data_IF_781645995231
#
_entry.id   IF_781645995231
#
_cell.length_a   1.000
_cell.length_b   1.000
_cell.length_c   1.000
_cell.angle_alpha   90.00
_cell.angle_beta   90.00
_cell.angle_gamma   90.00
#
_symmetry.space_group_name_H-M   'P 1'
#
loop_
_entity.id
_entity.type
_entity.pdbx_description
1 polymer ?
#
# COMPACT_ATOMS: atom_id res chain seq x y z
N UNK A 1 -41.41 49.61 31.68
CA UNK A 1 -40.81 48.48 31.45
C UNK A 1 -41.86 47.36 31.09
N UNK A 2 -41.78 46.43 30.02
CA UNK A 2 -42.69 45.45 30.04
C UNK A 2 -42.87 44.41 30.36
N UNK A 3 -44.01 44.43 31.39
CA UNK A 3 -44.41 43.24 32.30
C UNK A 3 -44.85 42.00 31.47
N UNK A 4 -45.67 42.26 30.11
CA UNK A 4 -46.52 41.55 29.56
C UNK A 4 -45.23 40.63 28.42
N UNK A 5 -44.29 41.13 28.08
CA UNK A 5 -43.39 40.09 27.32
C UNK A 5 -43.05 38.95 27.93
N UNK A 6 -42.78 39.40 29.56
CA UNK A 6 -42.19 38.30 30.53
C UNK A 6 -43.18 37.20 30.52
N UNK A 7 -44.36 37.57 30.42
CA UNK A 7 -45.79 36.79 30.97
C UNK A 7 -45.69 35.53 29.74
N UNK A 8 -45.82 36.81 28.67
CA UNK A 8 -46.36 35.45 27.14
C UNK A 8 -44.61 34.56 26.93
N UNK A 9 -43.85 34.87 27.40
CA UNK A 9 -42.53 34.07 26.88
C UNK A 9 -42.37 33.00 28.43
N UNK A 10 -43.19 33.19 29.30
CA UNK A 10 -43.33 31.61 30.46
C UNK A 10 -44.61 31.05 29.58
N UNK A 11 -45.88 31.74 29.24
CA UNK A 11 -46.95 30.79 28.71
C UNK A 11 -46.33 29.84 27.50
N UNK A 12 -45.44 30.19 26.67
CA UNK A 12 -45.04 29.40 25.82
C UNK A 12 -44.15 28.64 25.87
N UNK A 13 -43.29 29.05 26.96
CA UNK A 13 -42.22 28.18 27.87
C UNK A 13 -43.18 26.46 28.59
N UNK A 14 -44.49 27.15 29.20
CA UNK A 14 -45.06 26.19 30.50
C UNK A 14 -45.94 25.84 29.20
N UNK A 15 -46.54 26.15 28.16
CA UNK A 15 -47.04 25.58 27.17
C UNK A 15 -46.06 24.15 25.93
N UNK A 16 -44.63 24.61 25.97
CA UNK A 16 -43.62 23.75 25.02
C UNK A 16 -42.94 22.45 25.57
N UNK A 17 -43.62 22.61 26.67
CA UNK A 17 -43.30 21.25 28.07
C UNK A 17 -44.17 20.26 27.85
N UNK A 18 -44.97 20.82 27.09
CA UNK A 18 -45.96 19.31 27.39
C UNK A 18 -46.23 18.39 26.13
N UNK A 19 -45.78 17.11 26.12
CA UNK A 19 -46.03 15.92 24.78
C UNK A 19 -47.42 16.56 24.35
N UNK A 20 -46.75 16.90 23.01
CA UNK A 20 -48.37 17.47 22.15
C UNK A 20 -48.28 16.00 21.03
N UNK A 21 -49.38 15.43 21.31
CA UNK A 21 -50.27 14.17 20.87
C UNK A 21 -49.11 14.33 19.08
N UNK A 22 -48.96 13.48 18.46
CA UNK A 22 -48.86 12.83 17.01
C UNK A 22 -49.86 13.22 16.37
N UNK A 23 -50.94 13.05 16.57
CA UNK A 23 -52.31 13.56 15.71
C UNK A 23 -52.97 14.52 15.49
N UNK A 24 -52.11 15.36 15.72
CA UNK A 24 -52.42 16.91 15.58
C UNK A 24 -51.84 17.11 14.46
N UNK A 25 -50.51 16.75 13.72
CA UNK A 25 -49.63 17.20 12.84
C UNK A 25 -49.92 16.77 11.76
N UNK A 26 -51.13 16.42 11.49
CA UNK A 26 -51.61 15.94 9.73
C UNK A 26 -52.04 17.24 9.25
N UNK A 27 -51.47 17.50 7.70
CA UNK A 27 -51.08 18.72 7.38
C UNK A 27 -53.12 19.07 6.88
N UNK A 28 -53.71 18.05 6.34
CA UNK A 28 -55.42 17.87 6.31
C UNK A 28 -56.14 18.34 7.15
N UNK A 29 -55.81 18.13 8.70
CA UNK A 29 -56.21 19.11 10.16
C UNK A 29 -56.18 20.18 10.77
N UNK A 30 -54.74 20.89 9.86
CA UNK A 30 -54.36 22.37 10.02
C UNK A 30 -55.18 23.08 8.90
N UNK A 31 -55.57 22.52 7.52
CA UNK A 31 -56.27 23.39 6.62
C UNK A 31 -57.49 23.37 7.24
N UNK A 32 -58.11 21.97 7.51
CA UNK A 32 -59.60 22.10 7.85
C UNK A 32 -59.66 23.15 9.43
N UNK A 33 -58.48 23.04 10.27
CA UNK A 33 -58.96 23.65 11.32
C UNK A 33 -58.93 25.31 10.81
N UNK A 34 -58.12 25.97 10.22
CA UNK A 34 -57.59 26.97 9.48
C UNK A 34 -59.00 27.89 8.67
N UNK A 35 -59.68 26.29 7.93
CA UNK A 35 -61.29 26.97 7.48
C UNK A 35 -62.24 26.92 8.63
N UNK A 36 -61.70 26.29 9.71
CA UNK A 36 -63.52 26.26 10.82
C UNK A 36 -62.75 27.13 11.28
N UNK A 37 -61.80 28.10 11.53
CA UNK A 37 -61.72 29.33 12.17
C UNK A 37 -62.53 30.63 11.02
N UNK A 38 -61.86 30.19 10.35
CA UNK A 38 -62.24 31.41 9.64
C UNK A 38 -64.13 31.43 9.30
N UNK A 39 -64.63 30.30 9.16
CA UNK A 39 -66.05 29.86 9.10
C UNK A 39 -66.60 30.69 10.80
N UNK A 40 -66.09 30.26 11.84
CA UNK A 40 -66.26 30.46 13.10
C UNK A 40 -66.19 32.24 13.07
N UNK A 41 -65.27 32.86 12.79
CA UNK A 41 -65.06 34.28 12.68
C UNK A 41 -66.28 35.13 12.01
N UNK A 42 -66.77 34.19 10.99
CA UNK A 42 -67.42 35.32 9.99
C UNK A 42 -68.99 34.98 10.40
N UNK A 43 -68.76 34.19 11.36
CA UNK A 43 -70.15 34.04 12.22
C UNK A 43 -70.33 34.72 13.39
N UNK A 44 -69.13 35.45 13.96
CA UNK A 44 -69.19 36.10 15.05
C UNK A 44 -69.56 37.38 14.74
N UNK A 45 -68.82 37.44 13.78
CA UNK A 45 -69.18 38.80 12.93
C UNK A 45 -70.44 39.05 12.24
N UNK A 46 -71.54 38.17 12.15
CA UNK A 46 -72.47 37.97 11.58
C UNK A 46 -73.50 38.51 13.09
N UNK A 47 -73.33 37.07 13.80
CA UNK A 47 -74.23 37.36 15.35
C UNK A 47 -73.88 39.14 16.26
N UNK A 48 -72.43 39.45 15.85
CA UNK A 48 -72.63 41.17 16.48
C UNK A 48 -73.02 41.94 15.48
N UNK A 49 -72.80 42.04 14.67
CA UNK A 49 -73.74 42.87 13.67
C UNK A 49 -75.35 43.20 13.80
N UNK A 50 -76.10 41.62 14.21
CA UNK A 50 -77.46 41.66 13.97
C UNK A 50 -77.54 41.80 15.53
N UNK A 51 -76.45 41.48 16.80
CA UNK A 51 -76.99 42.33 18.04
C UNK A 51 -77.12 43.86 18.02
N UNK A 52 -75.76 44.13 17.16
CA UNK A 52 -75.66 45.77 17.11
C UNK A 52 -76.88 46.49 16.04
N UNK A 53 -77.71 45.65 15.47
CA UNK A 53 -78.75 46.33 15.12
C UNK A 53 -79.95 46.33 15.90
N UNK A 54 -80.03 44.89 16.55
CA UNK A 54 -81.48 45.04 17.48
C UNK A 54 -80.99 46.37 18.66
N UNK A 55 -79.86 45.89 19.21
CA UNK A 55 -79.74 47.39 19.80
C UNK A 55 -79.57 48.81 19.50
N UNK A 56 -79.86 48.93 18.00
CA UNK A 56 -79.73 50.76 17.33
C UNK A 56 -81.65 50.42 17.20
N UNK A 57 -82.20 49.63 16.83
CA UNK A 57 -83.69 49.14 17.15
C UNK A 57 -84.08 49.73 18.57
N UNK A 58 -83.98 49.06 19.71
CA UNK A 58 -84.27 49.41 20.95
C UNK A 58 -84.08 50.22 21.01
N UNK A 59 -83.11 51.68 20.43
CA UNK A 59 -82.56 52.86 20.60
C UNK A 59 -83.49 53.79 20.42
N UNK A 60 -84.77 53.58 18.77
CA UNK A 60 -85.10 53.96 18.11
C UNK A 60 -86.85 54.25 18.14
N UNK A 61 -87.33 53.11 19.75
CA UNK A 61 -89.01 53.55 19.36
C UNK A 61 -89.66 53.57 20.84
N UNK A 62 -90.44 54.68 20.41
CA UNK A 62 -91.81 55.13 21.68
C UNK A 62 -92.84 54.49 21.25
N UNK A 63 -93.27 53.42 21.02
CA UNK A 63 -94.50 52.64 21.18
C UNK A 63 -94.89 51.50 21.93
N UNK A 64 -94.12 51.09 21.95
CA UNK A 64 -94.65 49.32 22.63
C UNK A 64 -94.08 48.44 23.85
N UNK A 65 -95.11 48.30 24.58
CA UNK A 65 -94.28 47.51 26.32
C UNK A 65 -94.85 46.14 25.38
N UNK A 66 -95.38 45.68 24.49
CA UNK A 66 -95.58 44.21 24.14
C UNK A 66 -94.40 43.76 23.23
N UNK A 67 -93.98 44.75 22.40
CA UNK A 67 -92.85 44.21 21.84
C UNK A 67 -91.13 44.60 22.50
N UNK A 68 -90.94 45.48 23.46
CA UNK A 68 -89.95 45.20 24.49
C UNK A 68 -89.71 43.99 24.83
N UNK A 69 -90.64 43.18 25.32
CA UNK A 69 -90.00 41.71 25.94
C UNK A 69 -89.91 40.80 24.89
N UNK A 70 -90.55 40.99 23.73
CA UNK A 70 -89.98 40.20 22.90
C UNK A 70 -88.45 40.56 21.96
N UNK A 71 -88.79 41.97 22.33
CA UNK A 71 -86.69 42.68 21.78
C UNK A 71 -85.91 42.18 23.02
N UNK A 72 -86.23 42.12 24.21
CA UNK A 72 -85.46 42.02 24.95
C UNK A 72 -84.81 40.29 25.21
N UNK A 73 -86.01 39.69 25.09
CA UNK A 73 -85.59 38.04 24.61
C UNK A 73 -84.44 37.86 23.28
N UNK A 74 -85.29 38.47 22.02
CA UNK A 74 -84.03 38.57 21.08
C UNK A 74 -82.96 39.19 21.18
N UNK A 75 -82.53 40.14 21.89
CA UNK A 75 -81.26 40.85 22.49
C UNK A 75 -80.57 39.66 23.36
N UNK A 76 -80.82 39.11 24.15
CA UNK A 76 -80.58 38.24 25.12
C UNK A 76 -80.11 36.97 24.18
N UNK A 77 -80.91 36.35 23.25
CA UNK A 77 -80.82 35.15 22.63
C UNK A 77 -79.50 35.82 21.77
N UNK A 78 -79.30 36.88 21.34
CA UNK A 78 -78.34 37.16 20.12
C UNK A 78 -76.82 37.38 21.11
N UNK A 79 -77.52 38.00 22.11
CA UNK A 79 -75.94 38.29 22.87
C UNK A 79 -75.53 36.66 23.91
N UNK A 80 -76.29 35.85 23.75
CA UNK A 80 -76.20 34.41 24.25
C UNK A 80 -75.55 33.60 22.76
N UNK A 81 -75.51 34.12 21.75
CA UNK A 81 -75.67 33.10 20.22
C UNK A 81 -73.75 33.67 20.10
N UNK A 82 -73.68 35.10 20.52
CA UNK A 82 -72.68 36.16 20.18
C UNK A 82 -72.00 35.21 21.35
N UNK A 83 -71.40 35.13 22.45
CA UNK A 83 -70.99 34.65 23.48
C UNK A 83 -70.46 33.35 23.10
N UNK A 84 -71.27 32.32 23.01
CA UNK A 84 -70.99 31.06 22.96
C UNK A 84 -70.36 30.89 21.45
N UNK A 85 -70.07 32.13 20.08
CA UNK A 85 -69.33 32.13 18.75
C UNK A 85 -68.37 32.49 19.67
N UNK A 86 -68.04 33.67 20.33
CA UNK A 86 -66.96 33.88 20.85
C UNK A 86 -66.16 33.15 21.35
N UNK A 87 -66.90 32.46 22.55
CA UNK A 87 -65.84 30.99 23.24
C UNK A 87 -65.89 30.35 22.02
N UNK A 88 -66.29 29.76 21.32
CA UNK A 88 -65.74 28.69 20.20
C UNK A 88 -64.68 29.38 19.15
N UNK A 89 -64.94 30.84 19.00
CA UNK A 89 -63.39 31.33 18.24
C UNK A 89 -62.35 31.18 18.71
N UNK A 90 -62.31 31.42 20.63
CA UNK A 90 -61.19 31.68 21.49
C UNK A 90 -60.86 30.24 21.42
N UNK A 91 -61.72 29.07 21.59
CA UNK A 91 -61.05 28.03 21.79
C UNK A 91 -60.50 27.30 20.41
N UNK A 92 -60.54 27.48 19.42
CA UNK A 92 -60.50 27.61 18.07
C UNK A 92 -58.61 28.13 18.09
N UNK A 93 -58.78 29.58 18.52
CA UNK A 93 -57.64 30.46 18.33
C UNK A 93 -56.44 29.52 19.42
N UNK A 94 -57.06 29.39 20.19
CA UNK A 94 -55.80 28.87 21.35
C UNK A 94 -55.50 27.38 20.68
N UNK A 95 -56.23 26.25 20.01
CA UNK A 95 -56.01 25.04 18.82
C UNK A 95 -55.08 25.63 18.18
N UNK A 96 -54.94 26.75 17.47
CA UNK A 96 -54.16 27.19 16.23
C UNK A 96 -52.55 27.70 17.01
N UNK A 97 -53.02 28.20 18.00
CA UNK A 97 -51.26 28.54 18.89
C UNK A 97 -50.51 27.38 18.99
N UNK A 98 -51.80 26.26 19.51
CA UNK A 98 -50.95 25.37 20.03
C UNK A 98 -50.30 24.33 18.74
N UNK A 99 -51.00 24.43 18.08
CA UNK A 99 -50.35 23.89 16.53
C UNK A 99 -48.86 24.93 16.27
N UNK A 100 -49.11 26.03 15.95
CA UNK A 100 -48.40 26.59 15.42
C UNK A 100 -46.84 26.37 16.25
N UNK A 101 -47.17 26.63 17.82
CA UNK A 101 -46.03 25.99 18.39
C UNK A 101 -45.43 24.86 18.78
N UNK A 102 -46.39 23.92 18.49
CA UNK A 102 -46.00 22.71 17.60
C UNK A 102 -45.33 22.23 16.65
N UNK A 103 -45.52 23.02 15.71
CA UNK A 103 -44.72 23.37 14.14
C UNK A 103 -43.30 23.81 14.99
N UNK A 104 -43.61 24.89 15.41
CA UNK A 104 -41.99 25.78 15.47
C UNK A 104 -40.92 24.73 16.62
N UNK A 105 -42.04 24.07 17.12
CA UNK A 105 -40.75 23.35 17.99
C UNK A 105 -39.87 22.19 16.94
N UNK A 106 -41.10 21.30 16.24
CA UNK A 106 -40.93 20.67 15.52
C UNK A 106 -39.42 21.10 14.59
N UNK A 107 -39.49 21.88 13.97
CA UNK A 107 -38.53 22.78 13.05
C UNK A 107 -37.40 23.12 13.65
N UNK A 108 -37.64 23.54 15.30
CA UNK A 108 -36.74 23.97 15.74
C UNK A 108 -35.67 22.60 16.36
N UNK A 109 -36.56 21.27 16.68
CA UNK A 109 -35.80 20.10 16.81
C UNK A 109 -34.98 19.33 15.29
N UNK A 110 -35.64 19.47 13.89
CA UNK A 110 -35.16 19.60 12.82
C UNK A 110 -33.68 20.68 12.66
N UNK A 111 -33.73 21.37 12.54
CA UNK A 111 -32.85 22.52 12.69
C UNK A 111 -31.30 21.77 13.46
N UNK A 112 -31.82 21.34 14.84
CA UNK A 112 -30.69 20.75 15.83
C UNK A 112 -30.35 19.71 15.41
N UNK A 113 -30.75 19.23 14.68
CA UNK A 113 -30.34 17.30 13.97
C UNK A 113 -29.62 17.68 12.70
N UNK A 114 -30.15 18.90 11.85
CA UNK A 114 -29.53 19.24 10.58
C UNK A 114 -27.80 19.74 11.12
N UNK A 115 -28.21 20.63 12.02
CA UNK A 115 -26.68 20.99 12.41
C UNK A 115 -25.73 20.06 13.03
N UNK A 116 -25.72 19.03 13.70
CA UNK A 116 -25.61 17.82 14.27
C UNK A 116 -24.80 16.76 13.12
N UNK A 117 -26.06 16.94 11.91
CA UNK A 117 -25.36 15.94 10.90
C UNK A 117 -24.72 17.06 9.57
N UNK A 118 -24.31 18.30 10.09
CA UNK A 118 -23.52 18.69 9.52
C UNK A 118 -21.84 19.05 10.12
N UNK A 119 -22.20 18.74 11.25
CA UNK A 119 -21.34 19.00 12.35
C UNK A 119 -19.69 17.17 11.99
N UNK A 120 -21.14 16.40 12.47
CA UNK A 120 -20.87 15.32 11.79
C UNK A 120 -20.09 14.57 10.03
N UNK A 121 -20.71 15.65 9.03
CA UNK A 121 -19.98 15.45 7.72
C UNK A 121 -18.93 15.98 7.67
N UNK A 122 -18.66 17.03 8.22
CA UNK A 122 -17.50 18.11 7.75
C UNK A 122 -15.98 17.07 8.71
N UNK A 123 -16.55 16.85 10.25
CA UNK A 123 -15.57 15.52 10.90
C UNK A 123 -15.03 14.04 9.63
N UNK A 124 -16.04 13.32 9.41
CA UNK A 124 -16.09 12.68 8.23
C UNK A 124 -15.38 13.14 6.90
N UNK A 125 -15.52 14.36 6.45
CA UNK A 125 -14.99 14.97 4.99
C UNK A 125 -13.38 15.25 5.54
N UNK A 126 -12.71 15.80 6.76
CA UNK A 126 -11.47 16.28 7.69
C UNK A 126 -10.94 14.92 7.62
N UNK A 127 -11.47 13.57 8.20
CA UNK A 127 -11.20 12.55 8.30
C UNK A 127 -10.62 12.08 7.03
N UNK A 128 -11.48 11.76 5.77
CA UNK A 128 -11.14 11.09 4.99
C UNK A 128 -10.52 12.07 3.88
N UNK A 129 -9.91 13.50 4.18
CA UNK A 129 -8.85 14.01 3.23
C UNK A 129 -7.90 13.85 4.14
N UNK A 130 -7.49 13.45 5.55
CA UNK A 130 -6.43 12.42 6.24
C UNK A 130 -5.78 11.52 5.92
N UNK A 131 -6.90 10.49 5.81
CA UNK A 131 -6.78 9.21 4.97
C UNK A 131 -6.22 9.42 3.38
N UNK A 132 -6.34 10.21 2.93
CA UNK A 132 -6.30 10.63 1.19
C UNK A 132 -4.60 10.91 1.29
N UNK A 133 -4.15 11.62 2.26
CA UNK A 133 -2.86 12.16 2.30
C UNK A 133 -2.13 11.13 2.72
N UNK A 134 -2.62 10.22 3.76
CA UNK A 134 -1.67 8.81 4.00
C UNK A 134 -0.99 7.90 3.24
N UNK A 135 -2.36 7.55 2.23
CA UNK A 135 -2.66 6.75 1.13
C UNK A 135 -1.67 7.34 -0.54
N UNK A 136 -1.49 8.62 0.11
CA UNK A 136 -0.61 9.01 -1.02
C UNK A 136 0.43 8.93 -0.87
N UNK A 137 1.07 9.45 0.45
CA UNK A 137 2.27 8.98 0.88
C UNK A 137 2.75 7.29 1.22
N UNK A 138 1.97 6.56 1.07
CA UNK A 138 2.03 5.30 0.86
C UNK A 138 3.09 4.64 -0.76
N UNK A 139 1.83 5.35 -1.28
CA UNK A 139 1.84 5.11 -2.60
C UNK A 139 3.63 5.41 -3.64
N UNK A 140 3.46 6.88 -2.56
CA UNK A 140 5.24 7.38 -3.17
C UNK A 140 5.76 6.35 -2.56
N UNK A 141 6.34 5.90 -1.03
CA UNK A 141 6.77 5.38 -0.83
C UNK A 141 7.24 3.62 -1.33
N UNK A 142 6.45 3.24 -2.06
CA UNK A 142 5.80 1.68 -2.59
C UNK A 142 6.77 2.14 -4.09
N UNK A 143 6.47 3.32 -4.64
CA UNK A 143 6.80 3.23 -5.97
C UNK A 143 8.72 3.78 -5.80
N UNK A 144 8.83 3.83 -4.37
CA UNK A 144 10.58 4.44 -4.41
C UNK A 144 11.23 2.63 -3.83
N UNK A 145 10.44 2.09 -3.31
CA UNK A 145 10.60 0.32 -3.02
C UNK A 145 10.39 -0.42 -4.19
N UNK A 146 9.79 -0.23 -5.71
CA UNK A 146 9.80 -0.82 -6.54
C UNK A 146 11.15 -0.04 -7.57
N UNK A 147 11.25 1.07 -7.31
CA UNK A 147 12.73 0.99 -7.93
C UNK A 147 13.63 0.53 -7.88
N UNK A 148 13.36 0.56 -6.46
CA UNK A 148 14.70 -0.23 -5.38
C UNK A 148 14.58 -1.70 -5.83
N UNK A 149 13.75 -2.31 -6.16
CA UNK A 149 13.60 -3.59 -6.62
C UNK A 149 14.13 -3.69 -7.93
N UNK A 150 13.70 -3.41 -8.65
CA UNK A 150 13.77 -3.03 -9.66
C UNK A 150 15.28 -2.99 -10.03
N UNK A 151 16.07 -2.00 -9.10
CA UNK A 151 18.24 -1.73 -9.41
C UNK A 151 18.45 -3.05 -8.98
N UNK A 152 17.55 -3.72 -8.07
CA UNK A 152 18.82 -4.92 -7.11
C UNK A 152 18.49 -6.62 -8.56
N UNK A 153 17.13 -6.05 -8.79
CA UNK A 153 17.11 -7.09 -9.90
C UNK A 153 17.74 -7.10 -11.05
N UNK A 154 18.47 -5.90 -11.35
CA UNK A 154 18.94 -5.79 -12.66
C UNK A 154 20.42 -5.60 -12.30
N UNK A 155 20.89 -5.44 -10.65
CA UNK A 155 22.15 -6.00 -10.51
C UNK A 155 22.54 -7.19 -10.12
N UNK A 156 21.45 -8.57 -9.64
CA UNK A 156 21.19 -9.50 -9.46
C UNK A 156 21.89 -10.19 -10.80
N UNK A 157 20.88 -10.05 -12.03
CA UNK A 157 21.20 -10.55 -13.53
C UNK A 157 22.65 -10.07 -13.87
N UNK A 158 22.89 -8.94 -13.74
CA UNK A 158 24.35 -8.48 -14.20
C UNK A 158 25.56 -9.64 -13.38
N UNK A 159 25.48 -9.83 -12.11
CA UNK A 159 26.12 -10.68 -11.56
C UNK A 159 26.47 -11.85 -11.43
N UNK A 160 25.20 -12.48 -12.01
CA UNK A 160 24.26 -14.23 -12.44
C UNK A 160 25.42 -13.60 -14.36
N UNK A 161 25.21 -13.06 -14.66
CA UNK A 161 26.07 -12.99 -16.16
C UNK A 161 27.55 -13.16 -15.78
N UNK A 162 27.57 -12.45 -15.11
CA UNK A 162 29.34 -12.15 -14.92
C UNK A 162 29.49 -13.45 -13.99
N UNK A 163 29.11 -14.06 -13.11
CA UNK A 163 29.10 -15.73 -12.64
C UNK A 163 29.33 -16.65 -13.38
N UNK A 164 28.58 -16.77 -14.77
CA UNK A 164 28.85 -17.28 -15.93
C UNK A 164 29.96 -17.29 -16.69
N UNK A 165 30.14 -15.80 -16.89
CA UNK A 165 31.30 -15.89 -17.76
C UNK A 165 32.80 -16.44 -16.89
N UNK A 166 32.60 -16.18 -15.70
CA UNK A 166 34.09 -16.56 -14.81
C UNK A 166 33.96 -18.30 -14.74
N UNK A 167 32.79 -18.48 -14.68
CA UNK A 167 32.58 -20.21 -14.95
C UNK A 167 33.33 -20.71 -15.99
N UNK A 168 32.73 -20.06 -17.07
CA UNK A 168 33.40 -20.35 -18.61
C UNK A 168 34.94 -20.26 -18.83
N UNK A 169 35.26 -19.17 -18.52
CA UNK A 169 37.00 -18.78 -18.52
C UNK A 169 37.44 -19.60 -17.42
N UNK A 170 37.14 -20.06 -16.45
CA UNK A 170 37.41 -21.11 -15.09
C UNK A 170 37.46 -22.51 -16.33
N UNK A 171 37.03 -22.84 -16.84
CA UNK A 171 36.78 -24.25 -17.66
C UNK A 171 37.82 -23.78 -18.39
N UNK A 172 37.87 -23.36 -19.36
CA UNK A 172 38.53 -23.02 -20.18
C UNK A 172 40.49 -22.71 -19.66
N UNK A 173 40.59 -22.11 -18.34
CA UNK A 173 41.91 -21.82 -17.54
C UNK A 173 41.72 -23.79 -17.63
N UNK A 174 41.22 -24.33 -16.83
CA UNK A 174 41.71 -25.93 -16.68
C UNK A 174 41.80 -26.57 -18.15
N UNK A 175 41.43 -26.05 -18.94
CA UNK A 175 41.75 -27.21 -20.09
C UNK A 175 43.05 -26.70 -20.63
N UNK A 176 43.32 -25.30 -20.66
CA UNK A 176 44.88 -25.17 -20.86
C UNK A 176 46.00 -25.55 -19.94
N UNK A 177 45.40 -25.63 -18.69
CA UNK A 177 46.41 -26.65 -18.16
C UNK A 177 46.61 -27.86 -18.41
N UNK A 178 45.91 -28.57 -18.34
CA UNK A 178 45.57 -29.84 -18.34
C UNK A 178 46.20 -30.21 -20.27
N UNK A 179 45.96 -29.26 -21.09
CA UNK A 179 46.60 -29.12 -21.97
C UNK A 179 48.29 -29.35 -22.71
N UNK A 180 48.36 -28.16 -21.07
CA UNK A 180 50.14 -28.07 -20.51
C UNK A 180 50.53 -29.23 -20.27
N UNK A 181 49.79 -29.57 -19.53
CA UNK A 181 50.29 -31.01 -18.33
C UNK A 181 50.74 -32.23 -19.09
N UNK A 182 49.57 -32.38 -20.11
CA UNK A 182 49.84 -33.84 -21.23
C UNK A 182 51.28 -32.86 -21.97
N UNK A 183 51.54 -32.30 -22.44
CA UNK A 183 52.59 -31.81 -23.24
C UNK A 183 54.09 -31.84 -22.47
N UNK A 184 53.90 -31.28 -20.80
CA UNK A 184 55.22 -31.40 -20.27
C UNK A 184 55.11 -33.18 -19.75
N UNK A 185 53.96 -33.91 -20.09
CA UNK A 185 54.12 -35.27 -19.73
C UNK A 185 54.89 -36.07 -20.89
N UNK A 186 54.56 -35.85 -22.14
CA UNK A 186 55.20 -35.98 -23.26
C UNK A 186 56.55 -35.60 -23.35
N UNK A 187 56.65 -34.49 -22.92
CA UNK A 187 58.10 -33.89 -23.17
C UNK A 187 58.96 -34.81 -21.59
N UNK A 188 58.66 -35.09 -20.99
CA UNK A 188 59.53 -35.57 -19.81
C UNK A 188 59.34 -36.91 -20.55
N UNK A 189 58.51 -37.43 -21.21
CA UNK A 189 58.56 -39.02 -21.88
C UNK A 189 60.09 -38.99 -22.43
N UNK A 190 59.82 -38.00 -23.81
CA UNK A 190 60.80 -38.12 -24.43
C UNK A 190 61.98 -37.42 -24.13
N UNK A 191 62.11 -36.84 -23.07
CA UNK A 191 63.93 -36.89 -22.21
C UNK A 191 64.05 -37.68 -21.61
N UNK A 192 62.85 -38.47 -20.78
CA UNK A 192 63.74 -39.90 -20.47
C UNK A 192 64.42 -41.21 -21.19
N UNK A 193 63.58 -41.07 -22.57
CA UNK A 193 63.93 -41.90 -23.69
C UNK A 193 65.01 -41.40 -24.32
N UNK A 194 65.41 -39.87 -24.34
CA UNK A 194 66.63 -39.21 -24.40
C UNK A 194 68.00 -39.55 -23.44
N UNK A 195 67.62 -39.57 -22.78
CA UNK A 195 69.13 -39.96 -21.81
C UNK A 195 69.16 -41.21 -21.62
N UNK A 196 68.06 -42.51 -21.59
CA UNK A 196 68.29 -44.08 -21.68
C UNK A 196 69.58 -44.19 -23.28
N UNK A 197 68.58 -43.36 -24.03
CA UNK A 197 69.84 -43.27 -25.47
C UNK A 197 70.91 -42.85 -25.27
N UNK A 198 70.95 -41.62 -24.75
CA UNK A 198 72.39 -41.35 -24.60
C UNK A 198 73.17 -42.03 -23.73
N UNK A 199 73.00 -42.45 -22.51
CA UNK A 199 73.22 -43.94 -21.44
C UNK A 199 73.94 -44.82 -22.69
N UNK A 200 72.79 -45.40 -23.18
CA UNK A 200 72.94 -46.60 -23.90
C UNK A 200 74.59 -46.47 -24.97
N UNK A 201 74.37 -45.47 -25.92
CA UNK A 201 75.11 -44.72 -26.55
C UNK A 201 76.65 -44.49 -25.52
N UNK A 202 76.58 -43.96 -24.75
CA UNK A 202 77.66 -43.52 -23.87
C UNK A 202 78.61 -45.29 -23.42
N UNK A 203 77.71 -45.89 -23.09
CA UNK A 203 78.24 -47.32 -22.30
C UNK A 203 78.82 -47.91 -23.60
N UNK A 204 78.43 -48.62 -24.88
CA UNK A 204 78.61 -49.02 -25.72
C UNK A 204 79.98 -48.12 -26.41
N UNK A 205 79.96 -47.22 -26.37
CA UNK A 205 81.28 -46.41 -26.57
C UNK A 205 82.82 -46.67 -25.96
N UNK A 206 82.01 -46.66 -24.39
CA UNK A 206 83.36 -46.83 -23.67
C UNK A 206 83.26 -48.09 -23.52
N UNK A 207 82.36 -49.35 -24.06
CA UNK A 207 82.87 -50.83 -23.92
C UNK A 207 84.17 -50.77 -25.38
N UNK A 208 83.47 -50.15 -26.62
CA UNK A 208 83.91 -49.86 -27.37
C UNK A 208 85.61 -50.00 -27.17
N UNK A 209 86.07 -48.25 -26.76
CA UNK A 209 87.03 -47.57 -26.55
C UNK A 209 87.78 -49.18 -25.57
N UNK A 210 87.45 -49.92 -24.59
CA UNK A 210 87.93 -50.74 -23.47
C UNK A 210 88.22 -52.19 -24.73
N UNK A 211 87.52 -52.12 -26.00
CA UNK A 211 87.98 -53.41 -26.46
C UNK A 211 89.10 -53.09 -27.56
N UNK A 212 89.19 -51.77 -27.94
CA UNK A 212 90.31 -51.61 -28.85
C UNK A 212 91.70 -51.46 -28.16
N UNK A 213 91.33 -50.95 -26.73
CA UNK A 213 92.71 -50.74 -26.13
C UNK A 213 93.13 -52.45 -26.02
N UNK A 214 92.46 -53.51 -25.41
CA UNK A 214 92.78 -54.45 -24.61
C UNK A 214 93.24 -55.21 -26.52
N UNK A 215 92.77 -54.78 -27.66
CA UNK A 215 93.26 -55.19 -28.39
C UNK A 215 94.61 -55.07 -29.13
N UNK A 216 94.76 -53.03 -28.73
CA UNK A 216 95.98 -53.04 -29.00
C UNK A 216 97.10 -53.29 -28.04
N UNK A 217 96.75 -53.69 -26.75
CA UNK A 217 97.70 -54.52 -25.44
C UNK A 217 97.90 -55.92 -26.12
N UNK A 218 97.00 -56.47 -27.08
CA UNK A 218 97.47 -57.95 -26.87
C UNK A 218 98.51 -58.14 -27.78
N UNK A 219 98.20 -56.60 -29.34
CA UNK A 219 99.55 -56.85 -30.17
C UNK A 219 100.41 -56.36 -29.75
N UNK A 220 100.51 -55.42 -29.20
CA UNK A 220 102.21 -54.80 -28.58
C UNK A 220 102.47 -56.56 -27.14
N UNK A 221 102.47 -56.76 -26.63
CA UNK A 221 102.34 -58.04 -26.11
C UNK A 221 102.82 -59.22 -26.86
N UNK A 222 102.40 -59.46 -28.25
CA UNK A 222 102.60 -60.21 -29.10
C UNK A 222 103.95 -59.41 -30.21
N UNK A 223 104.49 -58.37 -30.22
CA UNK A 223 105.40 -58.07 -31.09
C UNK A 223 106.37 -57.95 -29.72
N UNK A 224 106.24 -58.02 -28.66
CA UNK A 224 107.22 -57.60 -27.18
C UNK A 224 107.53 -58.92 -27.40
N UNK A 225 107.22 -60.01 -27.25
CA UNK A 225 107.08 -61.71 -27.13
C UNK A 225 108.43 -62.28 -28.26
N UNK A 226 107.53 -61.50 -29.31
CA UNK A 226 108.46 -61.85 -31.31
C UNK A 226 109.60 -60.80 -30.87
N UNK A 227 109.91 -59.84 -30.46
CA UNK A 227 111.18 -58.57 -30.57
C UNK A 227 111.98 -59.91 -29.49
N UNK A 228 111.81 -60.29 -28.54
CA UNK A 228 112.26 -61.40 -27.66
C UNK A 228 112.87 -62.52 -27.97
N UNK A 229 111.94 -63.32 -28.65
CA UNK A 229 112.80 -64.65 -29.18
C UNK A 229 113.49 -64.41 -30.52
N UNK A 230 113.30 -62.75 -30.80
CA UNK A 230 114.54 -62.16 -32.47
C UNK A 230 115.93 -62.33 -31.53
N UNK A 231 115.91 -61.22 -30.55
CA UNK A 231 116.94 -60.54 -29.68
C UNK A 231 117.52 -62.46 -28.89
N UNK A 232 116.93 -63.64 -28.48
CA UNK A 232 117.15 -64.65 -27.95
C UNK A 232 118.34 -65.36 -28.97
N UNK A 233 117.25 -65.57 -30.42
CA UNK A 233 117.68 -66.02 -31.85
C UNK A 233 119.46 -65.33 -32.40
N UNK A 234 119.07 -64.47 -32.10
CA UNK A 234 120.41 -63.42 -32.45
C UNK A 234 121.64 -63.32 -31.56
N UNK A 235 121.47 -63.78 -30.29
CA UNK A 235 122.21 -63.80 -29.15
C UNK A 235 122.58 -65.18 -29.03
N UNK A 236 122.34 -66.44 -29.20
CA UNK A 236 122.88 -67.71 -29.40
C UNK A 236 122.97 -67.59 -30.66
N UNK A 237 123.25 -66.99 -32.21
CA UNK A 237 124.00 -67.36 -33.34
C UNK A 237 124.78 -66.08 -33.10
N UNK A 238 125.21 -65.08 -32.19
CA UNK A 238 126.15 -64.60 -31.71
C UNK A 238 127.44 -65.24 -31.03
N UNK A 239 127.03 -65.82 -30.03
CA UNK A 239 127.49 -67.26 -29.26
C UNK A 239 127.90 -67.96 -30.21
N UNK A 240 127.54 -68.98 -30.81
CA UNK A 240 127.76 -69.40 -31.96
C UNK A 240 129.10 -69.23 -32.57
N UNK A 241 128.63 -67.41 -33.18
CA UNK A 241 129.92 -67.26 -34.36
C UNK A 241 130.98 -66.87 -33.19
N UNK A 242 130.80 -66.14 -32.17
CA UNK A 242 132.00 -66.64 -31.46
C UNK A 242 132.80 -67.40 -30.83
N UNK A 243 131.82 -68.71 -31.26
CA UNK A 243 132.40 -70.34 -30.74
C UNK A 243 133.49 -70.84 -31.92
N UNK A 244 133.09 -70.31 -33.43
CA UNK A 244 133.78 -71.03 -34.50
C UNK A 244 134.26 -69.55 -34.88
N UNK A 245 134.38 -68.64 -35.01
CA UNK A 245 135.66 -67.61 -35.60
C UNK A 245 136.99 -67.57 -34.49
N UNK A 246 137.26 -68.66 -33.15
CA UNK A 246 138.30 -68.75 -32.64
C UNK A 246 138.96 -69.74 -33.04
N UNK A 247 139.28 -70.23 -34.35
CA UNK A 247 139.98 -71.25 -34.58
C UNK A 247 140.36 -71.15 -36.10
#
# INVERSE_FOLDING_TARGET
MSYAGKQDLQIVHAFSSVELPEHIFSSGKIQELVARMADAKNATEGDGNRLARLRREKSNSNFVSNWWNDLDDKIQDASLDLSQSIGSLTQRSAELLAVNTAISKVLSDQQQVLLEQQSQLRQQATALAEQNKQIRAQQDELAQQQTAINAANEGLLQAKGVSQEQALKLIGCVQRVEAAEAKMESANQALLQGMEHHLAQAAQTQLAKLRAEQLQSTKRTRYAIAAALSLSVLSIALQLAMHFGAR
#
